data_IF_968502798461
#
_entry.id   IF_968502798461
#
_cell.length_a   1.000
_cell.length_b   1.000
_cell.length_c   1.000
_cell.angle_alpha   90.00
_cell.angle_beta   90.00
_cell.angle_gamma   90.00
#
_symmetry.space_group_name_H-M   'P 1'
#
loop_
_entity.id
_entity.type
_entity.pdbx_description
1 polymer ?
#
# COMPACT_ATOMS: atom_id res chain seq x y z
N UNK A 1 73.39 8.00 25.34
CA UNK A 1 74.69 6.58 25.23
C UNK A 1 72.83 5.53 25.02
N UNK A 2 72.36 4.88 24.38
CA UNK A 2 72.87 3.83 23.63
C UNK A 2 73.17 2.68 24.09
N UNK A 3 72.92 1.63 23.94
CA UNK A 3 72.95 0.38 23.87
C UNK A 3 72.04 -0.52 24.72
N UNK A 4 71.26 -1.16 24.63
CA UNK A 4 70.79 -2.29 23.65
C UNK A 4 71.69 -3.77 24.17
N UNK A 5 70.67 -4.70 24.79
CA UNK A 5 70.88 -5.96 24.03
C UNK A 5 69.56 -6.42 24.63
N UNK A 6 69.60 -7.67 23.83
CA UNK A 6 68.39 -8.35 24.33
C UNK A 6 68.32 -10.07 24.32
N UNK A 7 67.40 -11.17 24.37
CA UNK A 7 67.49 -12.30 24.83
C UNK A 7 67.16 -13.27 25.90
N UNK A 8 66.00 -13.83 26.34
CA UNK A 8 65.37 -14.92 25.45
C UNK A 8 64.15 -15.12 26.27
N UNK A 9 63.01 -15.41 25.64
CA UNK A 9 61.77 -15.97 26.45
C UNK A 9 61.93 -17.08 26.60
N UNK A 10 61.15 -17.76 27.34
CA UNK A 10 60.11 -19.25 27.61
C UNK A 10 59.25 -19.06 27.45
N UNK A 11 58.54 -19.88 26.69
CA UNK A 11 57.10 -20.75 26.39
C UNK A 11 56.11 -19.83 27.51
N UNK A 12 54.53 -19.46 26.58
CA UNK A 12 53.38 -19.69 26.90
C UNK A 12 52.76 -20.72 27.66
N UNK A 13 51.66 -20.65 28.76
CA UNK A 13 50.89 -22.04 28.71
C UNK A 13 49.74 -21.87 28.19
N UNK A 14 48.96 -22.70 27.83
CA UNK A 14 48.43 -23.01 26.46
C UNK A 14 46.88 -23.07 26.92
N UNK A 15 46.09 -22.34 26.03
CA UNK A 15 44.74 -22.05 26.54
C UNK A 15 43.49 -23.66 26.55
N UNK A 16 42.87 -23.62 27.80
CA UNK A 16 42.40 -24.78 27.80
C UNK A 16 42.06 -25.27 29.56
N UNK A 17 41.13 -24.39 29.87
CA UNK A 17 40.30 -24.87 30.99
C UNK A 17 39.58 -24.02 31.78
N UNK A 18 38.78 -23.01 30.78
CA UNK A 18 37.80 -22.41 31.46
C UNK A 18 36.69 -22.47 30.55
N UNK A 19 36.02 -23.36 30.16
CA UNK A 19 34.62 -23.09 29.60
C UNK A 19 33.87 -24.35 29.90
N UNK A 20 33.56 -24.41 31.15
CA UNK A 20 32.26 -25.76 31.81
C UNK A 20 31.50 -25.78 32.84
N UNK A 21 31.66 -24.62 33.56
CA UNK A 21 30.81 -24.95 34.66
C UNK A 21 29.15 -23.32 34.57
N UNK A 22 29.22 -23.09 33.45
CA UNK A 22 28.05 -22.05 32.97
C UNK A 22 26.68 -22.20 32.57
N UNK A 23 26.55 -24.20 32.01
CA UNK A 23 25.31 -24.47 31.12
C UNK A 23 24.83 -25.37 32.38
N UNK A 24 23.94 -25.08 33.47
CA UNK A 24 23.18 -25.73 34.13
C UNK A 24 22.34 -25.22 32.92
N UNK A 25 21.90 -26.42 32.08
CA UNK A 25 20.82 -26.77 31.34
C UNK A 25 19.41 -27.01 32.37
N UNK A 26 18.78 -25.90 32.13
CA UNK A 26 17.48 -26.22 32.53
C UNK A 26 17.18 -26.97 30.93
N UNK A 27 16.23 -28.03 31.73
CA UNK A 27 15.79 -28.95 30.19
C UNK A 27 14.35 -27.65 29.74
N UNK A 28 14.86 -28.12 28.46
CA UNK A 28 13.73 -27.05 27.65
C UNK A 28 12.48 -27.83 28.34
N UNK A 29 11.16 -27.07 28.75
CA UNK A 29 9.84 -27.58 28.87
C UNK A 29 9.48 -27.75 27.33
N UNK A 30 8.77 -28.67 27.25
CA UNK A 30 8.30 -29.43 25.45
C UNK A 30 7.72 -28.27 25.02
N UNK A 31 8.24 -27.64 24.49
CA UNK A 31 6.72 -26.15 24.13
C UNK A 31 6.31 -27.64 22.97
N UNK A 32 4.36 -28.00 22.90
CA UNK A 32 4.06 -28.42 22.09
C UNK A 32 4.41 -27.41 20.51
N UNK A 33 4.43 -28.19 19.85
CA UNK A 33 4.36 -27.41 18.77
C UNK A 33 2.53 -26.89 18.14
N UNK A 34 2.79 -25.90 17.92
CA UNK A 34 1.38 -24.15 18.14
C UNK A 34 1.68 -23.32 16.67
N UNK A 35 0.73 -23.07 16.43
CA UNK A 35 0.39 -22.01 15.41
C UNK A 35 0.28 -20.67 15.77
N UNK A 36 1.04 -19.52 15.71
CA UNK A 36 1.26 -18.79 16.26
C UNK A 36 0.88 -17.27 15.49
N UNK A 37 -0.33 -16.70 15.54
CA UNK A 37 -0.99 -15.66 14.03
C UNK A 37 -0.65 -14.46 15.05
N UNK A 38 0.28 -13.55 14.03
CA UNK A 38 0.66 -11.97 14.77
C UNK A 38 -0.59 -11.32 13.40
N UNK A 39 -0.83 -10.08 13.85
CA UNK A 39 -1.77 -9.25 12.90
C UNK A 39 -1.18 -7.43 13.90
N UNK A 40 -0.63 -6.98 12.62
CA UNK A 40 -0.43 -5.72 13.17
C UNK A 40 0.77 -5.63 13.93
N UNK A 41 1.67 -5.97 13.44
CA UNK A 41 3.15 -5.54 14.42
C UNK A 41 3.57 -4.44 13.61
N UNK A 42 4.39 -3.72 14.55
CA UNK A 42 5.51 -2.59 13.95
C UNK A 42 6.16 -3.44 13.27
N UNK A 43 7.50 -2.41 12.70
CA UNK A 43 8.29 -2.79 11.60
C UNK A 43 9.59 -3.01 12.77
N UNK A 44 10.06 -2.41 13.49
CA UNK A 44 11.11 -2.45 14.73
C UNK A 44 10.91 -3.91 15.44
N UNK A 45 9.39 -3.83 15.92
CA UNK A 45 9.09 -5.37 16.66
C UNK A 45 9.25 -6.72 16.07
N UNK A 46 8.74 -6.52 14.22
CA UNK A 46 8.91 -7.39 13.21
C UNK A 46 10.47 -7.92 13.11
N UNK A 47 11.18 -7.30 13.38
CA UNK A 47 12.58 -7.08 12.85
C UNK A 47 13.29 -7.74 14.61
N UNK A 48 12.86 -7.02 15.18
CA UNK A 48 13.49 -7.79 16.07
C UNK A 48 12.90 -9.67 16.25
N UNK A 49 11.98 -10.06 16.05
CA UNK A 49 11.67 -11.26 16.55
C UNK A 49 11.99 -11.82 15.10
N UNK A 50 12.16 -11.50 14.10
CA UNK A 50 12.07 -12.56 12.84
C UNK A 50 13.37 -12.03 11.94
N UNK A 51 14.29 -11.23 12.68
CA UNK A 51 15.73 -10.67 12.21
C UNK A 51 16.68 -11.12 13.23
N UNK A 52 16.54 -10.52 14.24
CA UNK A 52 17.59 -10.81 15.38
C UNK A 52 16.97 -11.68 16.07
N UNK A 53 15.98 -12.27 16.80
CA UNK A 53 15.17 -13.43 16.81
C UNK A 53 15.34 -14.30 16.67
N UNK A 54 15.64 -14.56 14.92
CA UNK A 54 15.13 -15.30 13.70
C UNK A 54 15.60 -16.62 14.41
N UNK A 55 16.67 -17.19 14.59
CA UNK A 55 16.94 -18.69 15.00
C UNK A 55 16.51 -19.07 16.05
N UNK A 56 16.48 -18.08 17.21
CA UNK A 56 15.46 -18.68 18.40
C UNK A 56 14.18 -19.18 18.05
N UNK A 57 13.52 -18.53 17.30
CA UNK A 57 12.05 -18.42 16.71
C UNK A 57 11.95 -19.72 15.88
N UNK A 58 12.91 -19.78 15.08
CA UNK A 58 12.83 -21.26 14.12
C UNK A 58 12.87 -22.96 15.00
N UNK A 59 13.84 -22.44 16.28
CA UNK A 59 13.77 -23.67 17.27
C UNK A 59 12.89 -24.24 17.68
N UNK A 60 11.99 -22.83 17.96
CA UNK A 60 10.62 -22.86 19.24
C UNK A 60 9.92 -24.08 18.24
N UNK A 61 10.08 -24.21 17.24
CA UNK A 61 8.73 -25.11 16.47
C UNK A 61 7.51 -25.06 16.02
N UNK A 62 7.42 -23.51 16.34
CA UNK A 62 6.08 -22.98 16.26
C UNK A 62 6.10 -23.11 14.96
N UNK A 63 4.73 -22.94 13.84
CA UNK A 63 3.99 -22.16 12.47
C UNK A 63 3.31 -20.77 12.63
N UNK A 64 4.25 -19.89 12.20
CA UNK A 64 3.98 -18.44 12.37
C UNK A 64 3.01 -17.93 11.11
N UNK A 65 2.13 -17.29 11.03
CA UNK A 65 1.51 -16.51 10.30
C UNK A 65 1.48 -14.67 10.71
N UNK A 66 2.00 -14.59 9.98
CA UNK A 66 1.69 -12.99 9.88
C UNK A 66 1.29 -12.25 8.94
N UNK A 67 0.63 -11.32 9.62
CA UNK A 67 -0.16 -10.29 8.80
C UNK A 67 0.51 -8.86 9.05
N UNK A 68 1.29 -8.68 7.96
CA UNK A 68 1.46 -7.30 7.43
C UNK A 68 0.93 -6.36 6.40
N UNK A 69 1.46 -4.68 6.25
CA UNK A 69 0.73 -3.93 5.06
C UNK A 69 1.05 -4.16 3.78
N UNK A 70 0.61 -4.52 2.65
CA UNK A 70 0.92 -4.87 1.45
C UNK A 70 1.74 -3.88 0.88
N UNK A 71 1.39 -2.51 1.02
CA UNK A 71 2.67 -1.55 0.84
C UNK A 71 4.16 -1.58 1.45
N UNK A 72 3.96 -1.61 2.87
CA UNK A 72 5.10 -1.89 3.53
C UNK A 72 5.67 -2.82 3.33
N UNK A 73 5.24 -3.87 2.36
CA UNK A 73 6.00 -5.46 2.37
C UNK A 73 7.05 -5.68 2.26
N UNK A 74 8.07 -4.98 1.40
CA UNK A 74 9.05 -4.59 1.00
C UNK A 74 10.03 -4.66 1.59
N UNK A 75 9.74 -3.55 3.11
CA UNK A 75 10.71 -3.17 4.60
C UNK A 75 10.27 -4.51 5.46
N UNK A 76 9.56 -5.11 5.37
CA UNK A 76 9.35 -6.17 6.47
C UNK A 76 10.06 -7.18 5.74
N UNK A 77 9.64 -8.16 4.59
CA UNK A 77 10.46 -8.51 4.02
C UNK A 77 11.90 -8.28 3.15
N UNK A 78 12.43 -7.58 3.90
CA UNK A 78 14.29 -7.22 4.28
C UNK A 78 14.78 -8.01 4.64
N UNK A 79 15.89 -8.44 4.34
CA UNK A 79 17.23 -9.42 4.84
C UNK A 79 17.62 -8.77 6.50
N UNK A 80 16.98 -9.66 7.35
CA UNK A 80 17.50 -10.85 7.90
C UNK A 80 15.80 -11.83 8.04
N UNK A 81 15.13 -11.03 7.84
CA UNK A 81 13.60 -11.67 8.03
C UNK A 81 12.92 -11.84 6.59
N UNK A 82 13.89 -11.76 5.64
CA UNK A 82 13.15 -12.67 4.63
C UNK A 82 12.97 -13.90 4.22
N UNK A 83 13.95 -14.96 4.32
CA UNK A 83 14.20 -16.17 4.71
C UNK A 83 13.44 -16.87 5.90
N UNK A 84 13.08 -16.18 6.86
CA UNK A 84 12.25 -17.02 7.56
C UNK A 84 10.65 -17.06 7.17
N UNK A 85 10.24 -16.48 6.01
CA UNK A 85 8.62 -16.67 5.71
C UNK A 85 8.92 -17.39 4.22
N UNK A 86 9.08 -18.40 4.33
CA UNK A 86 8.78 -19.61 3.17
C UNK A 86 7.64 -19.63 1.98
N UNK A 87 6.69 -19.23 2.84
CA UNK A 87 5.28 -18.85 1.89
C UNK A 87 4.90 -17.59 2.35
N UNK A 88 4.31 -16.76 1.39
CA UNK A 88 4.40 -15.35 1.42
C UNK A 88 2.62 -15.34 0.53
N UNK A 89 1.56 -14.73 1.06
CA UNK A 89 0.44 -15.01 0.57
C UNK A 89 0.50 -13.25 0.37
N UNK A 90 -0.31 -12.61 -1.01
CA UNK A 90 -0.72 -11.51 -1.28
C UNK A 90 -2.16 -11.26 -1.10
N UNK A 91 -2.94 -10.42 0.02
CA UNK A 91 -3.98 -10.44 -0.29
C UNK A 91 -4.65 -9.41 -1.48
N UNK A 92 -5.04 -9.48 -2.16
CA UNK A 92 -5.50 -8.18 -3.27
C UNK A 92 -6.57 -8.58 -2.98
N UNK A 93 -7.73 -7.08 -3.91
CA UNK A 93 -8.80 -6.37 -3.15
C UNK A 93 -9.60 -8.15 -4.04
N UNK A 94 -10.85 -8.74 -3.74
CA UNK A 94 -11.43 -9.21 -3.85
C UNK A 94 -12.53 -9.30 -5.27
N UNK A 95 -12.60 -10.03 -6.46
CA UNK A 95 -13.58 -10.39 -7.05
C UNK A 95 -15.10 -10.08 -7.17
N UNK A 96 -15.63 -9.21 -7.82
CA UNK A 96 -16.91 -8.50 -7.86
C UNK A 96 -17.87 -9.37 -6.94
N UNK A 97 -17.99 -11.02 -7.63
CA UNK A 97 -19.00 -12.47 -7.33
C UNK A 97 -18.63 -12.69 -5.68
N UNK A 98 -17.43 -12.64 -5.23
CA UNK A 98 -16.70 -12.57 -4.21
C UNK A 98 -17.33 -11.78 -2.97
N UNK A 99 -17.57 -10.90 -3.37
CA UNK A 99 -17.33 -9.76 -2.41
C UNK A 99 -19.58 -9.67 -2.63
N UNK A 100 -20.26 -10.13 -3.69
CA UNK A 100 -21.54 -10.34 -3.44
C UNK A 100 -21.53 -11.13 -2.46
N UNK A 101 -20.90 -12.42 -3.16
CA UNK A 101 -21.31 -13.56 -1.80
C UNK A 101 -21.08 -13.50 -0.21
N UNK A 102 -19.73 -12.20 0.12
CA UNK A 102 -19.70 -12.01 1.45
C UNK A 102 -20.75 -11.05 1.95
N UNK A 103 -20.84 -10.43 1.01
CA UNK A 103 -21.76 -9.29 1.57
C UNK A 103 -23.64 -9.91 1.60
N UNK A 104 -23.64 -10.73 0.44
CA UNK A 104 -24.89 -11.63 0.87
C UNK A 104 -25.18 -12.10 2.20
N UNK A 105 -24.16 -12.65 2.56
CA UNK A 105 -23.86 -13.31 4.04
C UNK A 105 -23.64 -12.45 5.15
N UNK A 106 -23.41 -11.66 4.79
CA UNK A 106 -23.19 -10.47 6.27
C UNK A 106 -24.60 -9.76 6.14
N UNK A 107 -25.05 -9.74 5.15
CA UNK A 107 -26.56 -8.37 5.65
C UNK A 107 -27.85 -9.51 5.32
N UNK A 108 -27.66 -10.67 5.45
CA UNK A 108 -28.97 -11.72 5.26
C UNK A 108 -29.43 -10.99 4.28
N UNK A 109 -29.16 -10.96 2.59
CA UNK A 109 -29.94 -10.43 2.07
C UNK A 109 -29.16 -11.04 0.15
N UNK A 110 -29.78 -11.10 -0.70
CA UNK A 110 -28.89 -11.33 -1.83
C UNK A 110 -28.58 -9.74 -2.08
N UNK A 111 -26.71 -9.13 -2.34
CA UNK A 111 -26.51 -8.49 -3.14
C UNK A 111 -25.78 -8.31 -4.49
N UNK A 112 -26.21 -7.37 -4.98
CA UNK A 112 -25.53 -7.52 -6.68
C UNK A 112 -24.81 -5.83 -6.49
N UNK A 113 -23.52 -6.03 -6.79
CA UNK A 113 -22.68 -4.44 -6.50
C UNK A 113 -22.81 -4.36 -7.89
N UNK A 114 -22.77 -2.68 -8.50
CA UNK A 114 -22.45 -2.61 -9.78
C UNK A 114 -21.04 -3.03 -10.16
N UNK A 115 -21.11 -2.63 -11.40
CA UNK A 115 -19.36 -2.74 -12.11
C UNK A 115 -18.46 -1.72 -11.97
N UNK A 116 -17.62 -2.33 -11.87
CA UNK A 116 -15.88 -1.48 -11.38
C UNK A 116 -15.49 -1.35 -9.62
N UNK A 117 -16.59 -2.37 -9.24
CA UNK A 117 -16.41 -2.51 -7.70
C UNK A 117 -15.41 -3.77 -7.64
N UNK A 118 -14.76 -4.16 -8.29
CA UNK A 118 -13.82 -5.20 -8.38
C UNK A 118 -12.79 -5.01 -8.12
N UNK A 119 -11.81 -5.56 -6.93
CA UNK A 119 -10.80 -4.89 -6.17
C UNK A 119 -10.56 -4.29 -5.25
N UNK A 120 -11.88 -4.54 -4.95
CA UNK A 120 -12.65 -3.65 -3.60
C UNK A 120 -11.84 -4.89 -2.25
N UNK A 121 -11.82 -4.24 -1.20
CA UNK A 121 -11.61 -5.52 0.03
C UNK A 121 -12.97 -5.49 0.63
N UNK A 122 -13.46 -6.51 1.09
CA UNK A 122 -14.86 -6.90 1.94
C UNK A 122 -14.75 -5.66 2.84
N UNK A 123 -14.45 -5.39 3.55
CA UNK A 123 -14.39 -3.71 4.31
C UNK A 123 -14.62 -2.61 3.53
N UNK A 124 -14.37 -2.57 2.69
CA UNK A 124 -14.16 -1.45 2.08
C UNK A 124 -15.76 -1.41 1.10
N UNK A 125 -15.92 -2.32 0.52
CA UNK A 125 -17.32 -3.06 -0.06
C UNK A 125 -18.74 -3.08 0.96
N UNK A 126 -18.39 -3.14 2.22
CA UNK A 126 -19.52 -3.01 3.16
C UNK A 126 -19.38 -1.29 3.78
N UNK A 127 -18.39 -1.08 4.00
CA UNK A 127 -18.17 0.54 4.37
C UNK A 127 -19.24 1.64 3.25
N UNK A 128 -18.82 1.02 1.75
CA UNK A 128 -19.51 1.94 0.73
C UNK A 128 -21.36 1.38 0.72
N UNK A 129 -21.63 0.12 1.23
CA UNK A 129 -23.53 -0.21 1.18
C UNK A 129 -23.85 0.45 2.66
N UNK A 130 -23.27 0.63 3.79
CA UNK A 130 -23.01 1.24 5.02
C UNK A 130 -23.62 2.67 4.62
N UNK A 131 -22.72 3.33 3.87
CA UNK A 131 -22.34 4.76 3.71
C UNK A 131 -23.29 5.28 2.96
N UNK A 132 -23.65 4.91 1.44
CA UNK A 132 -24.70 5.40 0.81
C UNK A 132 -25.79 4.22 0.26
N UNK A 133 -26.16 3.42 0.84
CA UNK A 133 -26.90 2.42 0.50
C UNK A 133 -26.80 1.43 -0.95
N UNK A 134 -27.27 0.55 -1.37
CA UNK A 134 -27.56 -0.24 -2.50
C UNK A 134 -27.57 0.66 -3.93
N UNK A 135 -29.12 0.78 -3.52
CA UNK A 135 -29.39 1.78 -4.86
C UNK A 135 -28.51 3.12 -5.16
N UNK A 136 -27.88 3.85 -3.74
CA UNK A 136 -27.29 4.80 -4.33
C UNK A 136 -25.71 4.25 -4.93
N UNK A 137 -25.66 2.97 -4.76
CA UNK A 137 -24.23 2.67 -5.42
C UNK A 137 -24.49 2.39 -7.14
N UNK A 138 -25.68 1.71 -7.39
CA UNK A 138 -26.28 1.78 -8.60
C UNK A 138 -25.94 2.86 -9.56
N UNK A 139 -26.45 4.25 -8.86
CA UNK A 139 -26.75 5.18 -9.74
C UNK A 139 -25.01 5.73 -9.87
N UNK A 140 -24.25 5.25 -8.65
CA UNK A 140 -22.99 6.17 -8.62
C UNK A 140 -22.41 5.79 -9.27
N UNK A 141 -22.30 3.89 -10.12
CA UNK A 141 -21.22 2.95 -10.81
C UNK A 141 -22.24 3.53 -12.25
N UNK A 142 -23.67 3.83 -12.74
CA UNK A 142 -24.31 4.17 -14.00
C UNK A 142 -23.30 5.83 -14.43
N UNK A 143 -23.14 6.73 -13.23
CA UNK A 143 -22.79 7.67 -13.70
C UNK A 143 -20.94 7.35 -14.08
N UNK A 144 -20.54 6.47 -13.35
CA UNK A 144 -19.22 6.40 -13.60
C UNK A 144 -19.44 5.53 -14.74
N UNK A 145 -19.92 4.71 -15.37
CA UNK A 145 -20.39 3.95 -16.84
C UNK A 145 -20.20 4.96 -17.75
N UNK A 146 -21.10 5.90 -17.64
CA UNK A 146 -21.32 7.14 -18.65
C UNK A 146 -20.42 8.27 -18.77
N UNK A 147 -19.59 8.33 -17.85
CA UNK A 147 -18.06 9.39 -17.53
C UNK A 147 -17.71 8.50 -18.35
N UNK A 148 -17.39 6.93 -18.32
CA UNK A 148 -16.03 6.49 -18.89
C UNK A 148 -16.39 6.42 -20.42
N UNK A 149 -18.18 6.34 -20.66
CA UNK A 149 -17.96 6.08 -21.95
C UNK A 149 -18.17 7.33 -22.90
N UNK A 150 -17.94 8.45 -22.19
CA UNK A 150 -18.15 9.53 -22.47
C UNK A 150 -16.25 10.44 -22.83
N UNK A 151 -15.38 9.38 -21.73
CA UNK A 151 -13.82 9.96 -22.07
C UNK A 151 -13.82 8.54 -22.82
N UNK A 152 -14.22 7.55 -23.29
CA UNK A 152 -13.37 6.87 -24.14
C UNK A 152 -14.09 7.57 -25.61
N UNK A 153 -15.11 7.98 -25.58
CA UNK A 153 -15.60 8.74 -26.76
C UNK A 153 -14.43 9.88 -27.82
N UNK A 154 -13.97 10.59 -26.50
CA UNK A 154 -13.27 11.15 -27.12
C UNK A 154 -11.61 10.26 -27.67
N UNK A 155 -11.15 10.01 -27.59
CA UNK A 155 -10.37 8.83 -28.00
C UNK A 155 -9.17 8.33 -26.67
N UNK A 156 -8.14 7.60 -27.16
CA UNK A 156 -7.34 7.23 -26.19
C UNK A 156 -6.56 8.04 -25.33
N UNK A 157 -6.04 9.36 -25.82
CA UNK A 157 -5.35 10.17 -25.51
C UNK A 157 -5.94 10.55 -23.93
N UNK A 158 -7.08 11.22 -23.92
CA UNK A 158 -8.43 11.19 -23.21
C UNK A 158 -8.41 10.53 -21.87
N UNK A 159 -8.24 9.27 -22.49
CA UNK A 159 -8.78 8.22 -21.48
C UNK A 159 -7.15 8.08 -20.67
N UNK A 160 -6.57 8.03 -21.28
CA UNK A 160 -4.78 7.93 -20.43
C UNK A 160 -4.84 9.10 -19.46
N UNK A 161 -5.34 10.48 -19.59
CA UNK A 161 -5.05 11.77 -19.06
C UNK A 161 -5.73 11.32 -17.56
N UNK A 162 -7.23 11.25 -17.90
CA UNK A 162 -8.69 10.73 -17.12
C UNK A 162 -8.05 10.13 -16.15
N UNK A 163 -7.31 8.84 -16.90
CA UNK A 163 -6.54 7.17 -15.41
C UNK A 163 -6.29 8.03 -14.55
N UNK A 164 -4.93 8.72 -15.13
CA UNK A 164 -3.83 9.55 -14.31
C UNK A 164 -4.36 10.12 -13.53
N UNK A 165 -5.64 11.26 -13.64
CA UNK A 165 -6.04 12.42 -12.61
C UNK A 165 -6.54 11.84 -12.02
N UNK A 166 -7.50 10.69 -12.20
CA UNK A 166 -8.25 9.51 -11.01
C UNK A 166 -7.36 9.21 -10.06
N UNK A 167 -5.96 8.58 -10.26
CA UNK A 167 -5.03 8.20 -9.86
C UNK A 167 -4.06 9.22 -8.45
N UNK A 168 -4.39 10.21 -9.72
CA UNK A 168 -3.30 11.72 -9.03
C UNK A 168 -4.15 12.44 -8.04
N UNK A 169 -5.32 12.74 -7.79
CA UNK A 169 -6.38 13.24 -7.33
C UNK A 169 -6.80 14.56 -8.66
N UNK A 170 -5.62 15.24 -8.07
CA UNK A 170 -5.40 16.87 -9.04
C UNK A 170 -3.57 16.70 -9.26
N UNK A 171 -3.95 17.84 -11.05
CA UNK A 171 -2.52 17.98 -11.57
C UNK A 171 -2.77 19.11 -12.48
N UNK A 172 -1.45 19.46 -12.67
CA UNK A 172 -1.78 20.85 -13.84
C UNK A 172 -1.02 20.26 -14.87
N UNK A 173 -1.22 20.88 -16.22
CA UNK A 173 -0.57 20.46 -17.70
C UNK A 173 1.34 20.69 -17.30
N UNK A 174 1.47 21.22 -16.44
CA UNK A 174 3.06 21.00 -16.54
C UNK A 174 3.34 20.64 -15.21
N UNK A 175 3.22 19.57 -15.06
CA UNK A 175 3.45 18.47 -13.61
C UNK A 175 4.72 17.33 -14.07
N UNK A 176 5.81 17.49 -13.43
CA UNK A 176 6.64 16.59 -14.14
C UNK A 176 5.90 15.24 -14.00
N UNK A 177 5.59 14.88 -12.60
CA UNK A 177 5.03 13.37 -12.74
C UNK A 177 4.13 12.95 -13.65
N UNK A 178 3.20 13.80 -13.74
CA UNK A 178 2.19 13.74 -15.20
C UNK A 178 2.83 13.68 -16.07
N UNK A 179 3.41 13.97 -16.39
CA UNK A 179 4.33 13.85 -17.75
C UNK A 179 5.28 12.73 -18.09
N UNK A 180 5.63 12.28 -17.26
CA UNK A 180 6.50 11.30 -17.19
C UNK A 180 5.75 9.88 -17.10
N UNK A 181 4.55 10.03 -16.49
CA UNK A 181 3.93 9.02 -16.81
C UNK A 181 3.36 8.58 -17.79
N UNK A 182 3.14 9.70 -18.53
CA UNK A 182 2.25 9.73 -19.60
C UNK A 182 3.33 9.35 -21.17
N UNK A 183 4.82 10.00 -20.64
CA UNK A 183 5.65 10.17 -21.37
C UNK A 183 5.09 11.35 -22.42
N UNK A 184 4.73 12.50 -22.14
CA UNK A 184 3.83 13.55 -22.73
C UNK A 184 4.72 14.43 -22.96
N UNK A 185 4.45 15.39 -23.78
CA UNK A 185 5.45 17.28 -23.46
C UNK A 185 3.67 17.77 -22.74
N UNK A 186 4.37 19.28 -21.73
CA UNK A 186 3.48 19.78 -21.33
C UNK A 186 2.07 20.53 -22.15
N UNK A 187 3.05 20.53 -23.74
CA UNK A 187 1.87 21.29 -24.54
C UNK A 187 0.79 20.33 -25.15
N UNK A 188 1.16 18.69 -25.38
CA UNK A 188 0.45 18.23 -25.66
C UNK A 188 -0.81 17.77 -24.42
N UNK A 189 -0.32 17.51 -23.01
CA UNK A 189 -0.85 17.37 -22.00
C UNK A 189 -2.08 18.53 -21.67
N UNK A 190 -1.57 20.04 -22.41
CA UNK A 190 -2.55 21.14 -22.53
C UNK A 190 -3.12 21.28 -23.12
N UNK A 191 -3.54 20.68 -24.25
CA UNK A 191 -4.41 20.12 -25.26
C UNK A 191 -5.20 19.08 -25.09
N UNK A 192 -4.51 17.88 -24.61
CA UNK A 192 -6.13 17.02 -24.24
C UNK A 192 -6.98 17.14 -23.05
N UNK A 193 -6.15 18.31 -21.91
CA UNK A 193 -6.85 19.06 -20.70
C UNK A 193 -8.02 19.80 -21.50
N UNK A 194 -7.40 20.88 -22.16
CA UNK A 194 -9.02 21.52 -23.26
C UNK A 194 -9.83 20.51 -23.83
N UNK A 195 -9.46 19.71 -24.51
CA UNK A 195 -10.65 18.44 -24.97
C UNK A 195 -11.19 17.90 -23.60
N UNK A 196 -10.71 17.72 -22.68
CA UNK A 196 -11.38 17.08 -21.29
C UNK A 196 -12.42 18.01 -20.38
N UNK A 197 -11.81 19.64 -20.65
CA UNK A 197 -12.66 20.37 -19.97
C UNK A 197 -13.43 20.57 -20.86
N UNK A 198 -13.86 20.89 -22.19
CA UNK A 198 -15.09 21.35 -23.14
C UNK A 198 -16.14 20.31 -22.97
N UNK A 199 -15.78 19.32 -22.58
CA UNK A 199 -16.40 17.94 -22.40
C UNK A 199 -16.96 18.26 -21.08
N UNK A 200 -16.52 18.83 -20.27
CA UNK A 200 -16.85 19.18 -18.88
C UNK A 200 -16.70 18.08 -17.59
N UNK A 201 -15.81 16.82 -18.29
CA UNK A 201 -15.29 15.85 -17.51
C UNK A 201 -14.08 16.53 -16.26
N UNK A 202 -13.46 17.41 -16.86
CA UNK A 202 -12.40 18.02 -15.67
C UNK A 202 -12.88 19.19 -15.27
N UNK A 203 -12.38 19.69 -14.16
CA UNK A 203 -12.74 20.79 -13.51
C UNK A 203 -11.35 22.09 -13.41
N UNK A 204 -11.01 23.01 -13.45
CA UNK A 204 -9.75 23.55 -12.99
C UNK A 204 -9.56 24.70 -11.69
N UNK A 205 -8.84 24.92 -11.04
CA UNK A 205 -8.41 25.37 -10.06
C UNK A 205 -7.18 26.54 -10.22
N UNK A 206 -7.52 27.90 -9.97
CA UNK A 206 -6.10 28.60 -10.09
C UNK A 206 -5.33 28.80 -8.92
N UNK A 207 -4.06 27.95 -8.73
CA UNK A 207 -3.46 28.22 -7.61
C UNK A 207 -1.92 29.15 -7.85
N UNK A 208 -2.11 29.71 -6.39
CA UNK A 208 -0.88 31.00 -6.62
C UNK A 208 0.04 30.59 -5.63
N UNK A 209 1.37 30.00 -6.31
CA UNK A 209 2.28 28.73 -5.04
C UNK A 209 3.01 30.53 -5.03
N UNK A 210 2.71 31.70 -4.80
CA UNK A 210 3.50 32.15 -4.03
C UNK A 210 4.66 33.55 -4.73
N UNK A 211 4.70 32.97 -5.61
CA UNK A 211 5.88 33.37 -6.24
C UNK A 211 5.27 34.35 -7.52
N UNK A 212 5.92 35.82 -7.95
CA UNK A 212 5.39 37.03 -8.90
C UNK A 212 5.17 35.87 -10.04
N UNK A 213 4.16 35.77 -10.76
CA UNK A 213 3.93 35.43 -11.87
C UNK A 213 2.39 34.77 -12.17
N UNK A 214 1.94 34.10 -12.97
CA UNK A 214 0.71 33.91 -13.71
C UNK A 214 0.19 32.53 -12.71
N UNK A 215 -0.84 32.88 -11.75
CA UNK A 215 -1.47 31.46 -11.13
C UNK A 215 -1.22 29.72 -11.96
N UNK A 216 -1.09 28.89 -11.57
CA UNK A 216 -0.85 27.57 -12.35
C UNK A 216 -2.65 26.91 -12.50
N UNK A 217 -2.90 26.61 -13.59
CA UNK A 217 -3.99 26.23 -13.54
C UNK A 217 -3.99 24.44 -13.02
N UNK A 218 -4.33 24.39 -11.98
CA UNK A 218 -4.70 22.78 -11.72
C UNK A 218 -6.15 22.59 -11.71
N UNK A 219 -5.91 20.99 -12.80
CA UNK A 219 -6.86 20.15 -13.05
C UNK A 219 -7.55 19.16 -12.66
N UNK A 220 -8.61 18.45 -11.77
CA UNK A 220 -9.42 17.55 -11.36
C UNK A 220 -10.72 17.16 -11.80
N UNK A 221 -10.62 15.87 -11.75
CA UNK A 221 -12.10 15.21 -12.37
C UNK A 221 -13.10 15.61 -11.66
N UNK A 222 -14.04 16.34 -11.88
CA UNK A 222 -15.72 16.49 -12.08
C UNK A 222 -16.15 15.77 -11.21
N UNK A 223 -16.19 15.91 -9.69
CA UNK A 223 -17.52 14.98 -8.84
C UNK A 223 -16.12 13.98 -8.31
N UNK A 224 -14.49 14.26 -8.23
CA UNK A 224 -13.88 14.02 -7.41
C UNK A 224 -13.56 14.37 -5.99
N UNK A 225 -14.50 15.63 -5.88
CA UNK A 225 -14.53 15.70 -4.55
C UNK A 225 -15.30 14.51 -3.62
N UNK A 226 -14.07 13.90 -3.26
CA UNK A 226 -14.97 13.21 -2.11
C UNK A 226 -16.32 12.28 -2.45
N UNK A 227 -16.20 10.98 -2.73
CA UNK A 227 -17.11 10.15 -2.03
C UNK A 227 -16.67 10.15 -0.96
N UNK A 228 -17.76 11.20 0.03
CA UNK A 228 -17.22 11.35 1.17
C UNK A 228 -17.47 12.97 1.41
N UNK A 229 -18.05 13.45 1.18
CA UNK A 229 -18.92 15.29 1.81
C UNK A 229 -19.81 15.62 1.47
N UNK A 230 -20.51 15.03 2.85
CA UNK A 230 -21.97 15.46 3.05
C UNK A 230 -21.94 17.09 3.36
N UNK A 231 -22.08 18.18 2.65
CA UNK A 231 -22.43 19.60 3.11
C UNK A 231 -23.02 20.09 2.31
N UNK A 232 -24.63 20.85 2.14
CA UNK A 232 -25.64 21.23 3.18
C UNK A 232 -24.52 22.62 3.50
N UNK A 233 -25.48 23.89 2.87
CA UNK A 233 -25.76 25.21 3.23
C UNK A 233 -25.17 25.85 1.72
N UNK A 234 -26.54 26.34 0.91
CA UNK A 234 -27.11 27.72 1.49
C UNK A 234 -26.09 28.64 1.45
N UNK A 235 -26.09 29.53 0.49
CA UNK A 235 -27.62 30.60 -0.34
C UNK A 235 -27.62 31.22 -1.61
#
# INVERSE_FOLDING_TARGET
EVAERAATNPAAPAPGAASSAERAATAPATVSPAVVLLDGTDLPTFRDLFGAGRDTRWQEGHQWVVAIPADAATSYLSPPADVFFETTVRLTGAPLARLEEILARRLDRPVTLPAGMDGLTPRQALTLVREHGLQSLDDAARDAAEVAGRVAALGRPESMLFAELQALGAAAASDPRLLDRLGWTAARAGQVFRSLLDEGLVEYSDEHDGRPGRPRRVYRVRGSNGWGAAEGGGQ
#
